data_IF_668271749004
#
_entry.id   IF_668271749004
#
_cell.length_a   1.000
_cell.length_b   1.000
_cell.length_c   1.000
_cell.angle_alpha   90.00
_cell.angle_beta   90.00
_cell.angle_gamma   90.00
#
_symmetry.space_group_name_H-M   'P 1'
#
loop_
_entity.id
_entity.type
_entity.pdbx_description
1 polymer ?
#
# COMPACT_ATOMS: atom_id res chain seq x y z
N UNK A 1 -4.23 -21.89 9.70
CA UNK A 1 -3.04 -22.29 8.29
C UNK A 1 -2.76 -21.28 7.78
N UNK A 2 -1.81 -21.12 8.12
CA UNK A 2 -1.24 -19.84 7.40
C UNK A 2 -0.34 -20.12 6.16
N UNK A 3 -1.41 -20.34 4.46
CA UNK A 3 -0.74 -20.35 3.55
C UNK A 3 0.55 -19.31 2.87
N UNK A 4 1.57 -19.34 3.52
CA UNK A 4 2.10 -18.42 2.66
C UNK A 4 2.29 -18.14 1.15
N UNK A 5 1.83 -17.19 0.69
CA UNK A 5 1.32 -17.40 -0.83
C UNK A 5 2.78 -16.45 -1.40
N UNK A 6 3.56 -17.12 -1.57
CA UNK A 6 5.12 -16.51 -2.23
C UNK A 6 5.28 -17.29 -3.26
N UNK A 7 4.42 -18.60 -4.12
CA UNK A 7 5.04 -18.77 -5.08
C UNK A 7 3.77 -18.97 -6.12
N UNK A 8 3.28 -18.21 -6.21
CA UNK A 8 1.76 -18.20 -7.37
C UNK A 8 1.08 -16.94 -7.73
N UNK A 9 1.95 -16.33 -8.45
CA UNK A 9 1.60 -15.59 -9.49
C UNK A 9 0.39 -14.35 -8.87
N UNK A 10 -0.25 -14.57 -8.37
CA UNK A 10 -1.29 -13.16 -7.66
C UNK A 10 -1.24 -13.44 -6.44
N UNK A 11 -1.73 -12.15 -5.34
CA UNK A 11 -1.36 -11.95 -4.02
C UNK A 11 -3.49 -12.41 -4.00
N UNK A 12 -3.61 -13.22 -3.56
CA UNK A 12 -5.12 -13.14 -2.87
C UNK A 12 -5.78 -11.87 -2.95
N UNK A 13 -7.34 -11.78 -3.50
CA UNK A 13 -7.94 -10.20 -3.46
C UNK A 13 -8.11 -9.54 -2.30
N UNK A 14 -8.46 -10.61 -1.24
CA UNK A 14 -8.10 -10.48 0.42
C UNK A 14 -7.32 -9.56 1.11
N UNK A 15 -5.64 -9.76 0.38
CA UNK A 15 -4.77 -9.39 0.90
C UNK A 15 -4.02 -8.23 0.25
N UNK A 16 -5.01 -8.31 -0.88
CA UNK A 16 -4.63 -6.59 -1.93
C UNK A 16 -5.71 -5.80 -1.07
N UNK A 17 -6.91 -6.22 -0.59
CA UNK A 17 -7.48 -5.25 0.11
C UNK A 17 -6.81 -4.91 1.42
N UNK A 18 -6.51 -5.91 1.99
CA UNK A 18 -5.47 -5.13 3.51
C UNK A 18 -4.27 -4.25 3.14
N UNK A 19 -3.39 -4.60 2.03
CA UNK A 19 -2.81 -3.94 1.36
C UNK A 19 -2.95 -2.72 1.57
N UNK A 20 -4.08 -2.16 0.82
CA UNK A 20 -4.40 -0.88 0.29
C UNK A 20 -5.03 -0.61 1.63
N UNK A 21 -5.73 -0.88 2.63
CA UNK A 21 -5.77 0.27 3.57
C UNK A 21 -5.11 0.52 4.92
N UNK A 22 -3.75 -0.74 4.84
CA UNK A 22 -2.66 -0.49 5.51
C UNK A 22 -1.89 1.19 4.63
N UNK A 23 -1.71 0.60 3.14
CA UNK A 23 -1.11 2.09 3.02
C UNK A 23 -1.83 3.24 3.15
N UNK A 24 -3.69 3.11 2.99
CA UNK A 24 -4.20 4.30 3.13
C UNK A 24 -3.86 4.71 4.28
N UNK A 25 -3.66 3.96 5.01
CA UNK A 25 -3.81 3.95 7.34
C UNK A 25 -2.59 4.74 7.45
N UNK A 26 -1.13 4.46 7.07
CA UNK A 26 0.16 5.08 6.77
C UNK A 26 0.40 6.29 6.37
N UNK A 27 -0.71 6.96 5.28
CA UNK A 27 -0.85 8.46 4.84
C UNK A 27 -1.30 9.00 5.48
N UNK A 28 -2.42 8.54 6.12
CA UNK A 28 -3.17 9.42 7.09
C UNK A 28 -2.54 9.60 8.90
N UNK A 29 -1.71 8.38 8.82
CA UNK A 29 -0.62 8.73 10.22
C UNK A 29 0.17 9.41 10.13
N UNK A 30 1.08 9.68 8.88
CA UNK A 30 2.20 10.59 8.81
C UNK A 30 1.63 12.10 8.15
N UNK A 31 0.50 12.21 8.22
CA UNK A 31 -0.32 13.71 8.31
C UNK A 31 0.32 14.59 8.80
N UNK A 32 0.90 15.94 8.49
CA UNK A 32 1.11 17.04 9.44
C UNK A 32 0.78 18.10 8.41
N UNK A 33 0.46 19.24 9.71
CA UNK A 33 -0.50 20.34 9.76
C UNK A 33 1.03 21.48 9.54
N UNK A 34 2.09 20.61 9.73
CA UNK A 34 2.91 22.26 9.97
C UNK A 34 4.11 21.26 8.64
N UNK A 35 3.98 20.66 7.89
CA UNK A 35 4.44 19.86 6.35
C UNK A 35 5.41 18.71 7.05
N UNK A 36 5.92 18.60 5.82
CA UNK A 36 6.72 17.82 6.08
C UNK A 36 8.29 17.87 5.30
N UNK A 37 9.50 17.11 6.44
CA UNK A 37 10.91 17.22 5.98
C UNK A 37 10.88 16.43 4.58
N UNK A 38 11.86 16.43 3.86
CA UNK A 38 12.60 15.91 2.52
C UNK A 38 12.24 14.14 2.75
N UNK A 39 12.94 14.19 3.81
CA UNK A 39 12.89 12.36 4.24
C UNK A 39 11.63 12.21 4.32
N UNK A 40 10.38 12.50 5.00
CA UNK A 40 9.02 12.42 5.13
C UNK A 40 7.92 12.37 4.02
N UNK A 41 8.59 13.45 2.85
CA UNK A 41 8.21 13.44 1.77
C UNK A 41 8.79 12.78 0.85
N UNK A 42 9.92 11.87 0.77
CA UNK A 42 10.20 10.81 0.07
C UNK A 42 9.61 9.76 0.53
N UNK A 43 9.83 9.21 1.98
CA UNK A 43 8.77 8.27 2.36
C UNK A 43 7.35 8.40 2.02
N UNK A 44 6.59 9.25 2.29
CA UNK A 44 5.13 9.57 1.65
C UNK A 44 5.20 9.36 -0.25
N UNK A 45 6.10 9.99 -0.70
CA UNK A 45 6.04 9.07 -2.57
C UNK A 45 5.93 7.62 -2.43
N UNK A 46 7.27 6.80 -2.01
CA UNK A 46 6.93 5.77 -2.42
C UNK A 46 5.40 4.99 -1.66
N UNK A 47 4.97 5.79 -0.95
CA UNK A 47 4.02 4.96 0.25
C UNK A 47 2.51 4.98 -1.39
N UNK A 48 2.78 6.16 -1.45
CA UNK A 48 1.81 7.07 -2.82
C UNK A 48 2.23 6.02 -3.93
N UNK A 49 3.42 5.69 -4.07
CA UNK A 49 3.71 4.81 -5.24
C UNK A 49 3.75 3.20 -5.31
N UNK A 50 3.54 2.77 -4.10
CA UNK A 50 2.65 1.56 -3.39
C UNK A 50 0.95 1.27 -3.65
N UNK A 51 0.87 2.28 -3.16
CA UNK A 51 -0.86 2.36 -2.88
C UNK A 51 -1.54 2.63 -4.91
N UNK A 52 -0.49 3.48 -5.49
CA UNK A 52 -0.84 3.23 -6.92
C UNK A 52 -1.11 2.02 -7.75
N UNK A 53 0.21 0.74 -7.33
CA UNK A 53 0.87 -0.29 -7.96
C UNK A 53 -0.40 -1.52 -7.28
N UNK A 54 -0.98 -1.27 -5.82
CA UNK A 54 -1.77 -2.07 -5.29
C UNK A 54 -3.30 -2.04 -5.95
N UNK A 55 -4.00 -0.65 -6.32
CA UNK A 55 -4.79 -0.32 -6.79
C UNK A 55 -4.90 -1.12 -8.15
N UNK A 56 -3.75 -1.14 -9.19
CA UNK A 56 -3.64 -1.69 -10.62
C UNK A 56 -4.17 -3.14 -10.23
N UNK A 57 -3.55 -3.50 -9.27
CA UNK A 57 -3.30 -5.20 -8.72
C UNK A 57 -4.90 -5.46 -8.77
N UNK A 58 -5.34 -4.61 -7.94
CA UNK A 58 -7.15 -4.84 -7.35
C UNK A 58 -7.81 -4.60 -8.38
N UNK A 59 -7.70 -3.62 -9.60
CA UNK A 59 -8.75 -3.61 -10.57
C UNK A 59 -8.43 -4.91 -11.85
N UNK A 60 -7.12 -5.65 -11.84
CA UNK A 60 -6.04 -6.86 -12.60
C UNK A 60 -7.09 -7.60 -11.56
N UNK A 61 -7.48 -7.84 -10.36
CA UNK A 61 -8.05 -9.30 -9.71
C UNK A 61 -9.51 -9.22 -9.70
N UNK A 62 -10.27 -8.10 -9.98
CA UNK A 62 -11.73 -8.10 -10.11
C UNK A 62 -12.24 -8.51 -11.55
#
# INVERSE_FOLDING_TARGET
>A
MATNSLITGALPVARLHELHDLLTLALDATESRVGYTQAEREARSYVRGALRHTNRLMEVAA
#
